data_IF_106086592373
#
_entry.id   IF_106086592373
#
_cell.length_a   1.000
_cell.length_b   1.000
_cell.length_c   1.000
_cell.angle_alpha   90.00
_cell.angle_beta   90.00
_cell.angle_gamma   90.00
#
_symmetry.space_group_name_H-M   'P 1'
#
loop_
_entity.id
_entity.type
_entity.pdbx_description
1 polymer ?
#
# COMPACT_ATOMS: atom_id res chain seq x y z
N UNK A 1 -11.77 -10.31 1.67
CA UNK A 1 -11.78 -10.03 3.57
C UNK A 1 -11.87 -8.28 3.53
N UNK A 2 -12.38 -7.72 4.70
CA UNK A 2 -13.04 -6.49 4.63
C UNK A 2 -12.02 -5.24 5.01
N UNK A 3 -12.15 -3.99 4.92
CA UNK A 3 -11.02 -2.96 5.14
C UNK A 3 -10.74 -3.07 6.89
N UNK A 4 -11.82 -3.29 7.50
CA UNK A 4 -11.70 -2.94 9.01
C UNK A 4 -11.15 -4.53 9.28
N UNK A 5 -11.05 -5.62 9.01
CA UNK A 5 -10.26 -6.73 9.16
C UNK A 5 -8.57 -6.54 9.03
N UNK A 6 -8.55 -5.97 7.80
CA UNK A 6 -7.33 -5.49 6.93
C UNK A 6 -6.52 -4.80 8.38
N UNK A 7 -7.21 -3.90 8.26
CA UNK A 7 -6.54 -2.42 9.54
C UNK A 7 -6.92 -3.08 11.23
N UNK A 8 -7.70 -4.21 11.30
CA UNK A 8 -7.65 -4.82 12.48
C UNK A 8 -6.11 -5.50 12.50
N UNK A 9 -5.81 -6.12 11.88
CA UNK A 9 -4.34 -7.43 11.65
C UNK A 9 -3.26 -5.89 11.43
N UNK A 10 -3.37 -5.25 10.98
CA UNK A 10 -2.37 -3.60 10.82
C UNK A 10 -1.98 -3.87 12.29
N UNK A 11 -3.16 -3.11 13.21
CA UNK A 11 -3.26 -3.01 14.29
C UNK A 11 -2.51 -3.72 15.56
N UNK A 12 -2.95 -5.15 15.22
CA UNK A 12 -2.38 -6.26 15.86
C UNK A 12 -0.73 -6.98 15.36
N UNK A 13 0.03 -5.74 14.69
CA UNK A 13 1.08 -6.07 14.29
C UNK A 13 0.88 -7.67 13.58
N UNK A 14 0.14 -8.03 12.86
CA UNK A 14 -0.05 -9.06 12.35
C UNK A 14 0.96 -9.21 11.14
N UNK A 15 1.90 -10.18 10.61
CA UNK A 15 2.90 -10.19 9.78
C UNK A 15 2.13 -10.31 8.23
N UNK A 16 0.85 -10.89 8.34
CA UNK A 16 0.27 -11.25 6.78
C UNK A 16 -0.49 -9.48 6.58
N UNK A 17 -0.64 -8.65 7.58
CA UNK A 17 -1.76 -7.75 7.02
C UNK A 17 -1.44 -6.78 5.99
N UNK A 18 0.26 -6.62 5.60
CA UNK A 18 0.43 -5.56 4.91
C UNK A 18 0.46 -6.50 3.26
N UNK A 19 0.23 -7.90 3.43
CA UNK A 19 0.09 -8.86 1.94
C UNK A 19 -1.31 -8.57 1.78
N UNK A 20 -2.73 -8.17 2.52
CA UNK A 20 -4.01 -8.56 1.89
C UNK A 20 -4.15 -6.89 2.13
N UNK A 21 -3.49 -6.22 2.60
CA UNK A 21 -3.38 -4.27 1.99
C UNK A 21 -2.76 -4.43 0.93
N UNK A 22 -1.68 -4.67 0.62
CA UNK A 22 -0.86 -4.43 -0.94
C UNK A 22 -1.91 -5.32 -2.00
N UNK A 23 -2.11 -6.68 -1.28
CA UNK A 23 -3.43 -7.03 -2.67
C UNK A 23 -5.14 -6.58 -3.12
N UNK A 24 -5.02 -6.12 -2.38
CA UNK A 24 -6.52 -5.15 -2.13
C UNK A 24 -6.20 -4.09 -2.85
N UNK A 25 -5.52 -2.95 -2.62
CA UNK A 25 -5.35 -1.83 -2.78
C UNK A 25 -3.82 -0.98 -3.90
N UNK A 26 -2.72 -2.04 -4.36
CA UNK A 26 -2.17 -1.64 -4.94
C UNK A 26 -1.99 -1.12 -6.22
N UNK A 27 -3.10 -2.11 -7.13
CA UNK A 27 -3.67 -1.97 -8.91
C UNK A 27 -4.62 -0.69 -8.16
N UNK A 28 -5.30 -0.17 -7.64
CA UNK A 28 -6.01 1.26 -7.67
C UNK A 28 -4.93 2.05 -7.49
N UNK A 29 -3.95 2.00 -6.60
CA UNK A 29 -3.16 3.21 -5.65
C UNK A 29 -2.40 3.29 -7.26
N UNK A 30 -1.36 2.64 -7.53
CA UNK A 30 -0.24 2.49 -8.78
C UNK A 30 -1.63 2.65 -9.85
N UNK A 31 -2.57 2.62 -10.10
CA UNK A 31 -3.06 3.47 -11.12
C UNK A 31 -3.36 5.24 -10.72
N UNK A 32 -3.78 5.21 -10.27
CA UNK A 32 -3.74 6.63 -9.68
C UNK A 32 -2.82 7.25 -9.65
N UNK A 33 -1.94 6.56 -9.10
CA UNK A 33 0.36 7.47 -9.13
C UNK A 33 0.17 7.44 -10.67
N UNK A 34 0.36 6.78 -11.44
CA UNK A 34 0.59 6.44 -13.02
C UNK A 34 -0.11 7.43 -13.93
N UNK A 35 -1.51 8.07 -13.89
CA UNK A 35 -2.50 8.64 -14.12
C UNK A 35 -1.88 10.18 -13.78
N UNK A 36 -1.69 10.53 -12.48
CA UNK A 36 -0.97 11.97 -12.29
C UNK A 36 0.42 12.27 -12.74
N UNK A 37 1.29 11.41 -12.67
CA UNK A 37 2.51 11.20 -12.77
C UNK A 37 2.91 11.59 -14.38
N UNK A 38 2.26 9.91 -15.41
CA UNK A 38 2.44 10.13 -16.92
C UNK A 38 3.54 9.54 -17.11
N UNK A 39 4.22 9.15 -15.99
CA UNK A 39 5.62 8.59 -16.40
C UNK A 39 5.88 7.09 -15.45
N UNK A 40 5.95 6.09 -16.39
CA UNK A 40 5.57 5.13 -15.66
C UNK A 40 6.54 4.39 -14.58
N UNK A 41 8.35 4.95 -14.88
CA UNK A 41 9.28 4.39 -13.70
C UNK A 41 8.91 5.35 -12.64
N UNK A 42 8.61 7.15 -13.04
CA UNK A 42 8.21 7.69 -11.54
C UNK A 42 7.62 7.31 -10.75
N UNK A 43 6.52 7.17 -11.11
CA UNK A 43 4.96 6.44 -10.71
C UNK A 43 5.72 4.95 -9.58
N UNK A 44 6.41 3.93 -10.58
CA UNK A 44 6.71 2.84 -10.14
C UNK A 44 7.67 3.35 -8.52
N UNK A 45 8.39 3.86 -8.70
CA UNK A 45 9.30 4.65 -7.33
C UNK A 45 8.40 5.12 -6.22
N UNK A 46 7.53 6.19 -6.71
CA UNK A 46 6.57 7.04 -5.90
C UNK A 46 6.02 5.83 -5.33
N UNK A 47 5.09 4.60 -5.70
CA UNK A 47 4.27 4.00 -5.26
C UNK A 47 5.26 2.87 -4.75
N UNK A 48 6.65 2.63 -4.53
CA UNK A 48 6.90 1.66 -3.95
C UNK A 48 7.65 2.40 -2.44
N UNK A 49 7.72 3.74 -3.15
CA UNK A 49 8.42 4.45 -1.41
C UNK A 49 7.77 4.97 -1.00
N UNK A 50 5.99 4.80 -1.52
CA UNK A 50 5.03 5.28 -0.56
C UNK A 50 4.44 3.71 0.71
N UNK A 51 4.85 2.44 -0.42
CA UNK A 51 4.30 1.25 0.34
C UNK A 51 5.38 1.50 1.42
N UNK A 52 6.90 1.16 1.43
CA UNK A 52 8.21 1.56 1.85
C UNK A 52 7.55 2.26 3.73
N UNK A 53 7.80 3.45 3.30
CA UNK A 53 7.46 4.06 4.25
C UNK A 53 6.30 3.85 4.94
N UNK A 54 5.25 3.40 4.11
CA UNK A 54 3.68 2.47 5.52
C UNK A 54 4.75 1.63 5.88
N UNK A 55 4.96 0.94 5.40
CA UNK A 55 5.56 -0.80 6.10
C UNK A 55 6.70 -0.12 7.32
N UNK A 56 7.20 1.00 7.19
CA UNK A 56 8.35 0.73 7.79
C UNK A 56 8.35 2.18 9.04
N UNK A 57 7.35 2.87 9.08
CA UNK A 57 7.58 3.91 9.60
C UNK A 57 6.03 3.55 11.17
N UNK A 58 5.39 2.50 10.55
CA UNK A 58 4.71 1.84 11.69
C UNK A 58 3.68 3.03 12.34
N UNK A 59 2.82 3.73 11.25
CA UNK A 59 1.84 4.41 10.96
C UNK A 59 0.56 3.08 11.69
N UNK A 60 0.62 2.69 12.72
CA UNK A 60 -0.05 1.50 13.14
C UNK A 60 1.15 0.64 14.01
#
# INVERSE_FOLDING_TARGET
>A
MSDIDIIQMLVEKNPKAFEHLYDKYSAAMFTITYKLVGDNSIAEKIFIDAFVELHEKKIL
#
